data_IF_630558421234
#
_entry.id   IF_630558421234
#
_cell.length_a   1.000
_cell.length_b   1.000
_cell.length_c   1.000
_cell.angle_alpha   90.00
_cell.angle_beta   90.00
_cell.angle_gamma   90.00
#
_symmetry.space_group_name_H-M   'P 1'
#
loop_
_entity.id
_entity.type
_entity.pdbx_description
1 polymer ?
#
# COMPACT_ATOMS: atom_id res chain seq x y z
N UNK A 1 11.52 -1.63 -23.39
CA UNK A 1 12.85 -2.62 -23.13
C UNK A 1 12.81 -3.05 -21.38
N UNK A 2 11.91 -3.75 -21.25
CA UNK A 2 11.77 -4.58 -19.98
C UNK A 2 13.10 -4.51 -19.17
N UNK A 3 13.04 -3.60 -17.67
CA UNK A 3 14.19 -3.62 -17.17
C UNK A 3 14.00 -4.56 -16.09
N UNK A 4 15.13 -5.77 -16.46
CA UNK A 4 14.92 -7.50 -15.74
C UNK A 4 16.37 -7.38 -15.12
N UNK A 5 15.81 -7.98 -13.66
CA UNK A 5 17.56 -8.42 -13.12
C UNK A 5 18.21 -9.05 -13.83
N UNK A 6 19.27 -8.26 -13.87
CA UNK A 6 20.85 -9.16 -14.43
C UNK A 6 21.06 -10.55 -13.85
N UNK A 7 21.95 -11.48 -14.21
CA UNK A 7 21.84 -12.63 -13.28
C UNK A 7 22.87 -12.36 -11.90
N UNK A 8 23.66 -11.35 -12.37
CA UNK A 8 24.55 -10.94 -10.85
C UNK A 8 23.46 -10.40 -10.00
N UNK A 9 22.73 -9.45 -10.37
CA UNK A 9 21.18 -9.10 -9.17
C UNK A 9 20.64 -10.05 -8.89
N UNK A 10 20.33 -11.62 -9.31
CA UNK A 10 19.58 -12.24 -9.28
C UNK A 10 20.78 -12.98 -7.75
N UNK A 11 21.45 -13.81 -8.72
CA UNK A 11 22.75 -14.18 -7.68
C UNK A 11 22.84 -13.71 -6.04
N UNK A 12 23.00 -12.25 -6.17
CA UNK A 12 22.79 -11.48 -5.06
C UNK A 12 21.76 -11.42 -4.30
N UNK A 13 20.70 -11.19 -5.21
CA UNK A 13 18.90 -11.35 -4.51
C UNK A 13 18.68 -12.93 -3.66
N UNK A 14 19.23 -13.93 -4.18
CA UNK A 14 19.03 -15.02 -4.05
C UNK A 14 19.66 -15.47 -2.84
N UNK A 15 20.83 -15.52 -2.31
CA UNK A 15 21.87 -15.05 -1.30
C UNK A 15 21.91 -14.82 -0.38
N UNK A 16 21.25 -13.15 -0.36
CA UNK A 16 20.46 -12.61 0.86
C UNK A 16 19.16 -13.34 1.49
N UNK A 17 18.36 -13.58 0.75
CA UNK A 17 17.48 -14.11 0.59
C UNK A 17 17.35 -15.27 1.39
N UNK A 18 18.19 -16.24 1.07
CA UNK A 18 18.60 -17.71 1.50
C UNK A 18 19.03 -17.53 3.17
N UNK A 19 19.82 -16.56 3.17
CA UNK A 19 20.77 -16.39 4.53
C UNK A 19 19.88 -15.61 5.56
N UNK A 20 18.68 -14.57 4.63
CA UNK A 20 17.54 -14.33 5.59
C UNK A 20 16.62 -15.17 6.57
N UNK A 21 16.32 -16.25 4.96
CA UNK A 21 15.37 -17.14 5.88
C UNK A 21 15.90 -18.14 6.86
N UNK A 22 17.14 -18.42 6.26
CA UNK A 22 18.12 -19.09 7.64
C UNK A 22 17.36 -18.60 8.78
N UNK A 23 18.00 -17.01 9.11
CA UNK A 23 17.91 -16.23 10.11
C UNK A 23 16.84 -16.26 11.27
N UNK A 24 15.54 -16.36 10.08
CA UNK A 24 13.91 -16.92 10.73
C UNK A 24 13.90 -16.01 11.82
N UNK A 25 13.72 -14.84 11.63
CA UNK A 25 13.25 -13.52 12.11
C UNK A 25 11.86 -13.84 12.90
N UNK A 26 11.10 -14.33 12.31
CA UNK A 26 9.50 -14.38 12.25
C UNK A 26 9.10 -15.48 13.34
N UNK A 27 10.11 -16.24 14.18
CA UNK A 27 10.04 -17.31 14.85
C UNK A 27 10.03 -16.38 16.08
N UNK A 28 10.81 -15.03 16.63
CA UNK A 28 11.43 -14.34 17.92
C UNK A 28 10.52 -13.17 17.79
N UNK A 29 10.32 -12.39 16.42
CA UNK A 29 10.04 -10.71 16.13
C UNK A 29 8.71 -10.63 15.99
N UNK A 30 8.02 -9.81 16.45
CA UNK A 30 6.46 -9.10 16.13
C UNK A 30 6.60 -8.48 14.56
N UNK A 31 5.59 -7.93 14.61
CA UNK A 31 5.34 -7.56 13.07
C UNK A 31 5.13 -6.08 12.89
N UNK A 32 5.02 -5.81 14.26
CA UNK A 32 5.15 -3.88 14.47
C UNK A 32 6.29 -3.33 14.72
N UNK A 33 7.61 -3.94 14.32
CA UNK A 33 8.77 -3.10 14.31
C UNK A 33 9.43 -2.85 12.81
N UNK A 34 10.10 -1.64 12.86
CA UNK A 34 10.87 -1.29 11.64
C UNK A 34 12.12 -1.02 11.65
N UNK A 35 13.09 -0.99 10.92
CA UNK A 35 14.09 0.09 10.92
C UNK A 35 14.58 0.36 8.97
N UNK A 36 15.20 1.54 9.15
CA UNK A 36 15.01 2.10 7.93
C UNK A 36 16.66 1.61 7.28
N UNK A 37 16.70 1.54 5.85
CA UNK A 37 17.95 1.27 4.74
C UNK A 37 17.62 2.63 4.07
N UNK A 38 18.96 3.72 3.61
CA UNK A 38 19.25 4.44 3.24
C UNK A 38 19.86 4.10 1.54
N UNK A 39 19.41 4.03 0.70
CA UNK A 39 19.47 4.09 -0.70
C UNK A 39 20.49 4.61 -0.75
N UNK A 40 21.83 4.88 -1.19
CA UNK A 40 23.00 5.23 -1.52
C UNK A 40 22.79 6.01 -2.81
N UNK A 41 22.17 5.68 -3.98
CA UNK A 41 22.11 6.45 -5.35
C UNK A 41 20.90 7.02 -5.16
N UNK A 42 19.54 7.16 -4.57
CA UNK A 42 18.77 8.04 -4.53
C UNK A 42 18.52 9.09 -3.25
N UNK A 43 19.22 8.82 -1.79
CA UNK A 43 19.17 9.33 -1.05
C UNK A 43 17.71 8.72 -0.02
N UNK A 44 16.80 8.09 -0.72
CA UNK A 44 15.96 7.37 0.10
C UNK A 44 15.76 6.56 1.14
N UNK A 45 14.91 6.69 1.92
CA UNK A 45 14.97 5.46 3.16
C UNK A 45 13.61 4.40 2.80
N UNK A 46 14.04 3.69 2.58
CA UNK A 46 13.06 2.34 2.55
C UNK A 46 12.80 1.37 3.39
N UNK A 47 12.10 1.48 4.08
CA UNK A 47 11.67 0.58 5.92
C UNK A 47 11.18 -0.67 5.97
N UNK A 48 12.11 -1.67 6.51
CA UNK A 48 12.18 -3.17 6.47
C UNK A 48 11.20 -3.39 7.37
N UNK A 49 10.70 -4.34 7.77
CA UNK A 49 9.67 -5.14 8.23
C UNK A 49 9.44 -6.40 8.53
N UNK A 50 9.34 -7.22 9.40
CA UNK A 50 9.46 -8.89 9.39
C UNK A 50 8.02 -9.28 9.22
N UNK A 51 7.74 -9.96 8.16
CA UNK A 51 6.36 -10.82 8.53
C UNK A 51 6.79 -12.20 8.97
N UNK A 52 5.59 -12.72 9.88
CA UNK A 52 5.42 -13.61 9.96
C UNK A 52 5.22 -14.80 11.49
N UNK A 53 4.80 -13.96 12.28
CA UNK A 53 4.72 -13.78 13.68
C UNK A 53 3.39 -14.69 13.97
N UNK A 54 2.73 -14.32 12.81
CA UNK A 54 1.21 -15.47 12.93
C UNK A 54 1.03 -17.02 11.89
N UNK A 55 2.44 -17.25 11.85
CA UNK A 55 2.60 -18.47 11.18
C UNK A 55 2.30 -18.57 9.49
N UNK A 56 1.12 -17.42 8.93
CA UNK A 56 0.87 -17.62 7.82
C UNK A 56 1.75 -17.37 6.34
N UNK A 57 2.62 -15.74 6.65
CA UNK A 57 3.46 -15.07 5.52
C UNK A 57 4.57 -15.29 6.37
N UNK A 58 5.71 -15.97 5.95
CA UNK A 58 7.00 -15.87 6.05
C UNK A 58 7.90 -14.81 5.29
N UNK A 59 8.18 -13.51 5.69
CA UNK A 59 8.84 -11.95 4.26
C UNK A 59 9.53 -11.50 5.10
N UNK A 60 10.55 -10.63 4.47
CA UNK A 60 11.14 -9.46 4.85
C UNK A 60 10.19 -8.42 3.74
N UNK A 61 9.41 -7.73 4.35
CA UNK A 61 8.68 -6.46 3.56
C UNK A 61 9.54 -5.09 3.75
N UNK A 62 9.64 -3.97 2.60
CA UNK A 62 10.17 -3.44 2.42
C UNK A 62 9.27 -1.87 1.52
N UNK A 63 8.80 -1.35 2.68
CA UNK A 63 8.10 -0.71 2.54
C UNK A 63 8.92 0.96 1.93
N UNK A 64 8.59 1.58 0.69
CA UNK A 64 9.68 2.23 -0.37
C UNK A 64 8.99 3.58 0.31
N UNK A 65 10.24 4.36 1.08
CA UNK A 65 9.93 5.86 1.22
C UNK A 65 8.93 6.21 1.68
N UNK A 66 8.73 7.65 2.05
CA UNK A 66 7.75 8.24 3.22
C UNK A 66 6.33 7.72 2.61
N UNK A 67 6.04 7.28 1.44
CA UNK A 67 4.27 6.78 0.76
C UNK A 67 4.33 5.36 1.42
N UNK A 68 5.42 4.45 1.33
CA UNK A 68 5.41 3.23 2.20
C UNK A 68 5.28 3.20 4.00
N UNK A 69 6.01 4.40 3.99
CA UNK A 69 6.31 4.14 5.76
C UNK A 69 4.71 4.74 6.10
N UNK A 70 4.09 5.41 5.68
CA UNK A 70 2.84 6.01 6.04
C UNK A 70 1.81 4.64 6.03
N UNK A 71 1.48 3.80 4.67
CA UNK A 71 0.81 2.98 4.70
C UNK A 71 1.36 1.97 5.97
N UNK A 72 2.67 1.86 6.39
CA UNK A 72 2.78 0.54 7.43
C UNK A 72 2.15 1.34 8.63
N UNK A 73 2.58 2.48 8.83
CA UNK A 73 1.92 3.55 10.02
C UNK A 73 -0.03 2.94 10.21
N UNK A 74 -0.62 3.49 9.18
CA UNK A 74 -1.96 3.37 9.16
C UNK A 74 -2.47 1.59 9.35
N UNK A 75 -1.25 0.98 9.20
CA UNK A 75 -1.38 -0.52 9.22
C UNK A 75 -1.61 -1.20 10.76
N UNK A 76 -0.38 -0.52 11.30
CA UNK A 76 -0.19 -0.54 12.47
C UNK A 76 -1.04 0.22 13.27
N UNK A 77 -1.50 1.15 13.22
CA UNK A 77 -2.38 1.84 13.98
C UNK A 77 -4.00 1.78 13.77
N UNK A 78 -4.16 0.16 13.01
CA UNK A 78 -5.53 0.44 12.66
C UNK A 78 -5.96 1.12 12.46
N UNK A 79 -5.78 2.32 11.60
CA UNK A 79 -6.55 3.34 10.73
C UNK A 79 -7.10 2.24 9.62
N UNK A 80 -6.63 1.57 8.93
CA UNK A 80 -7.06 1.01 7.97
C UNK A 80 -7.98 -0.13 8.39
N UNK A 81 -9.24 0.00 8.78
CA UNK A 81 -10.64 -1.09 9.21
C UNK A 81 -10.59 -1.94 8.39
N UNK A 82 -11.15 -1.41 6.99
CA UNK A 82 -11.59 -2.72 5.83
C UNK A 82 -10.16 -3.23 5.71
N UNK A 83 -10.61 -4.45 4.70
CA UNK A 83 -9.43 -4.96 4.21
C UNK A 83 -9.40 -4.67 2.72
N UNK A 84 -10.21 -4.13 2.18
CA UNK A 84 -10.39 -3.57 0.87
C UNK A 84 -9.57 -2.08 0.79
N UNK A 85 -9.32 -1.34 1.97
CA UNK A 85 -8.29 -0.36 1.40
C UNK A 85 -6.59 -0.77 1.89
N UNK A 86 -6.28 -2.31 2.42
CA UNK A 86 -5.16 -2.15 2.61
C UNK A 86 -4.11 -1.95 0.85
N UNK A 87 -4.95 -2.96 -0.08
CA UNK A 87 -3.96 -2.49 -1.20
C UNK A 87 -4.04 -0.96 -1.67
N UNK A 88 -4.05 -0.02 -0.46
CA UNK A 88 -4.55 1.66 -1.11
C UNK A 88 -3.10 1.39 -0.23
N UNK A 89 -2.44 1.11 0.12
CA UNK A 89 -1.43 1.77 1.34
C UNK A 89 -0.08 0.67 1.37
N UNK A 90 -0.21 -0.21 0.77
CA UNK A 90 0.69 -1.04 0.11
C UNK A 90 1.65 -0.65 -0.81
N UNK A 91 2.43 0.03 -0.80
CA UNK A 91 4.23 0.30 -1.54
C UNK A 91 4.75 -0.27 -0.76
N UNK A 92 5.35 -1.07 -1.54
CA UNK A 92 6.43 -2.02 -0.85
C UNK A 92 7.04 -2.83 -1.86
N UNK A 93 8.65 -3.38 -1.43
CA UNK A 93 9.02 -4.55 -2.19
C UNK A 93 9.14 -5.44 -1.08
N UNK A 94 8.58 -6.96 -1.42
CA UNK A 94 8.69 -7.98 -0.75
C UNK A 94 9.92 -9.11 -1.02
N UNK A 95 10.26 -9.82 -0.84
CA UNK A 95 10.60 -11.18 -0.18
C UNK A 95 9.98 -12.12 0.77
N UNK A 96 9.08 -12.84 0.12
CA UNK A 96 8.71 -13.99 0.52
C UNK A 96 8.63 -15.49 0.70
N UNK A 97 8.83 -15.95 1.28
CA UNK A 97 9.05 -18.01 1.33
C UNK A 97 7.90 -18.62 0.81
N UNK A 98 7.32 -19.04 -0.26
CA UNK A 98 6.18 -19.51 -0.30
C UNK A 98 6.53 -21.28 -0.56
N UNK A 99 5.22 -22.04 -0.88
CA UNK A 99 5.00 -22.80 -2.14
C UNK A 99 5.35 -22.82 -3.23
N UNK A 100 6.19 -24.20 -3.43
CA UNK A 100 6.33 -24.37 -4.84
C UNK A 100 5.13 -23.86 -6.28
N UNK A 101 3.84 -24.20 -5.70
CA UNK A 101 2.90 -24.24 -6.69
C UNK A 101 2.58 -22.66 -6.39
N UNK A 102 2.58 -21.76 -6.00
CA UNK A 102 2.59 -19.91 -5.35
C UNK A 102 3.14 -19.35 -6.77
N UNK A 103 4.31 -20.17 -6.72
CA UNK A 103 5.22 -19.23 -8.00
C UNK A 103 4.68 -19.45 -8.92
N UNK A 104 4.94 -18.12 -9.93
CA UNK A 104 4.58 -18.32 -11.77
C UNK A 104 6.14 -18.81 -12.44
N UNK A 105 5.50 -19.31 -13.87
CA UNK A 105 6.76 -20.01 -14.64
C UNK A 105 7.40 -18.78 -14.40
N UNK A 106 7.49 -17.80 -14.30
CA UNK A 106 8.68 -16.91 -14.90
C UNK A 106 9.89 -16.98 -13.35
N UNK A 107 9.61 -17.02 -12.38
CA UNK A 107 10.15 -16.97 -10.74
C UNK A 107 10.90 -18.82 -11.06
N UNK A 108 10.05 -19.42 -11.71
CA UNK A 108 10.75 -20.91 -11.96
C UNK A 108 11.85 -20.86 -13.10
N UNK A 109 11.33 -19.73 -13.91
CA UNK A 109 13.10 -20.02 -15.20
C UNK A 109 14.00 -19.36 -14.50
N UNK A 110 14.17 -18.23 -13.46
CA UNK A 110 15.33 -17.88 -12.87
C UNK A 110 15.61 -18.59 -11.81
N UNK A 111 14.70 -19.33 -11.12
CA UNK A 111 15.89 -20.24 -10.15
C UNK A 111 16.02 -21.46 -11.07
N UNK A 112 15.78 -21.89 -12.12
CA UNK A 112 16.42 -22.95 -12.99
C UNK A 112 17.93 -22.59 -13.21
N UNK A 113 17.63 -20.77 -13.87
CA UNK A 113 18.82 -20.82 -14.62
C UNK A 113 19.96 -20.38 -13.41
N UNK A 114 19.65 -20.36 -12.14
CA UNK A 114 20.81 -19.88 -11.50
C UNK A 114 20.95 -21.14 -10.62
N UNK A 115 20.26 -22.24 -11.42
CA UNK A 115 21.01 -23.84 -10.81
C UNK A 115 20.08 -24.34 -9.01
N UNK A 116 19.51 -22.91 -8.72
CA UNK A 116 18.92 -23.39 -7.57
C UNK A 116 18.28 -24.79 -7.42
N UNK A 117 18.07 -24.99 -6.03
CA UNK A 117 17.10 -26.25 -5.62
C UNK A 117 16.53 -26.17 -4.30
N UNK A 118 15.34 -25.88 -4.34
CA UNK A 118 14.73 -25.92 -2.94
C UNK A 118 13.63 -27.23 -2.58
N UNK A 119 13.47 -27.56 -1.56
CA UNK A 119 12.59 -28.77 -1.14
C UNK A 119 11.84 -28.43 0.27
N UNK A 120 10.62 -28.47 0.12
CA UNK A 120 9.35 -28.19 1.68
C UNK A 120 8.52 -27.15 1.31
N UNK A 121 7.94 -26.98 1.71
CA UNK A 121 6.80 -25.58 2.35
C UNK A 121 7.36 -24.28 2.60
N UNK A 122 7.17 -23.42 1.96
CA UNK A 122 7.48 -21.85 2.63
C UNK A 122 8.99 -21.89 2.78
N UNK A 123 9.63 -22.28 1.47
CA UNK A 123 11.14 -22.10 1.45
C UNK A 123 11.58 -21.62 0.34
N UNK A 124 10.30 -21.14 -0.76
CA UNK A 124 10.85 -21.31 -2.09
C UNK A 124 10.79 -19.55 -2.21
N UNK A 125 11.85 -18.68 -2.48
CA UNK A 125 11.98 -17.47 -2.26
C UNK A 125 11.05 -17.22 -3.47
N UNK A 126 10.07 -16.05 -3.25
CA UNK A 126 9.27 -15.23 -4.24
C UNK A 126 9.22 -13.76 -4.04
N UNK A 127 9.88 -12.91 -4.82
CA UNK A 127 10.13 -11.52 -4.99
C UNK A 127 8.99 -10.70 -5.65
N UNK A 128 7.59 -9.49 -4.94
CA UNK A 128 7.40 -9.11 -5.57
C UNK A 128 7.42 -7.73 -5.65
N UNK A 129 6.40 -6.80 -6.09
CA UNK A 129 6.59 -5.40 -6.08
C UNK A 129 5.49 -5.03 -5.93
N UNK A 130 4.59 -4.54 -4.55
CA UNK A 130 3.46 -4.11 -4.11
C UNK A 130 3.17 -2.37 -4.96
N UNK A 131 2.10 -2.15 -5.38
CA UNK A 131 1.86 -0.74 -5.83
C UNK A 131 0.74 -0.64 -5.68
N UNK A 132 0.08 0.62 -5.08
CA UNK A 132 -1.39 0.72 -4.77
C UNK A 132 -2.12 0.88 -6.17
N UNK A 133 -3.21 0.28 -5.89
CA UNK A 133 -4.37 -0.14 -6.93
C UNK A 133 -3.97 -1.05 -8.53
N UNK A 134 -2.56 -2.08 -7.94
CA UNK A 134 -2.20 -3.12 -9.13
C UNK A 134 -1.94 -4.03 -8.06
N UNK A 135 -2.06 -4.91 -8.82
CA UNK A 135 -1.49 -6.73 -8.41
C UNK A 135 -0.28 -6.87 -8.10
N UNK A 136 0.78 -7.45 -6.99
CA UNK A 136 1.44 -7.67 -6.95
C UNK A 136 1.84 -8.63 -8.44
N UNK A 137 3.42 -7.53 -8.26
CA UNK A 137 3.97 -7.76 -9.79
C UNK A 137 5.96 -8.28 -9.15
N UNK A 138 6.58 -8.80 -11.01
CA UNK A 138 7.78 -8.84 -10.76
C UNK A 138 8.56 -7.29 -10.95
N UNK A 139 9.35 -7.80 -9.73
CA UNK A 139 10.34 -7.01 -9.56
C UNK A 139 10.91 -6.28 -10.88
N UNK A 140 12.23 -5.37 -10.81
CA UNK A 140 12.86 -4.68 -11.47
C UNK A 140 14.18 -4.89 -10.94
N UNK A 141 15.23 -4.61 -12.11
CA UNK A 141 16.79 -4.50 -11.90
C UNK A 141 16.83 -3.37 -10.75
N UNK A 142 16.19 -2.79 -10.50
CA UNK A 142 17.02 -1.40 -9.60
C UNK A 142 15.71 -2.44 -8.03
N UNK A 143 14.62 -2.46 -8.27
CA UNK A 143 13.92 -3.01 -7.10
C UNK A 143 14.55 -4.08 -6.45
N UNK A 144 15.38 -5.26 -7.23
CA UNK A 144 16.51 -6.36 -6.73
C UNK A 144 17.57 -6.04 -6.23
N UNK A 145 18.04 -5.29 -6.88
CA UNK A 145 19.62 -4.42 -5.97
C UNK A 145 18.94 -3.97 -4.38
N UNK A 146 17.98 -2.89 -4.87
CA UNK A 146 17.52 -2.51 -3.47
C UNK A 146 17.08 -3.41 -2.51
N UNK A 147 16.34 -4.36 -2.62
CA UNK A 147 15.73 -5.75 -1.46
C UNK A 147 16.90 -6.51 -1.18
N UNK A 148 18.22 -6.60 -2.31
CA UNK A 148 19.01 -7.27 -1.59
C UNK A 148 20.01 -6.69 -0.61
N UNK A 149 19.69 -5.04 -1.20
CA UNK A 149 20.48 -4.86 0.30
C UNK A 149 20.14 -4.65 1.54
N UNK A 150 18.27 -4.31 1.24
CA UNK A 150 17.78 -4.36 2.31
C UNK A 150 17.91 -5.80 3.51
N UNK A 151 17.69 -6.74 2.77
CA UNK A 151 17.93 -8.73 3.25
C UNK A 151 19.63 -8.23 3.70
N UNK A 152 20.51 -8.06 3.12
CA UNK A 152 21.83 -7.91 3.91
C UNK A 152 21.77 -6.83 4.75
N UNK A 153 20.85 -6.16 4.81
CA UNK A 153 21.08 -5.01 6.19
C UNK A 153 20.42 -5.47 7.22
N UNK A 154 19.07 -5.71 6.89
CA UNK A 154 18.60 -7.13 7.99
C UNK A 154 18.88 -8.05 9.11
N UNK A 155 20.03 -9.06 7.87
CA UNK A 155 21.00 -9.93 8.68
C UNK A 155 21.90 -9.29 9.70
N UNK A 156 21.98 -7.96 9.72
CA UNK A 156 22.82 -7.06 10.08
C UNK A 156 21.93 -6.73 11.57
N UNK A 157 21.05 -5.69 11.14
CA UNK A 157 20.25 -5.07 12.13
C UNK A 157 19.87 -6.34 13.13
N UNK A 158 19.02 -7.40 12.88
CA UNK A 158 18.33 -8.41 13.43
C UNK A 158 18.70 -8.88 14.39
N UNK A 159 19.83 -9.89 14.77
CA UNK A 159 20.38 -10.63 15.27
C UNK A 159 20.46 -9.40 16.20
N UNK A 160 21.01 -7.96 16.70
CA UNK A 160 21.49 -6.81 17.31
C UNK A 160 20.29 -6.92 17.73
N UNK A 161 18.62 -6.25 17.38
CA UNK A 161 17.66 -6.36 17.82
C UNK A 161 17.33 -7.32 19.07
N UNK A 162 17.37 -8.58 18.52
CA UNK A 162 17.24 -9.58 19.13
C UNK A 162 17.53 -10.00 20.86
N UNK A 163 19.04 -9.05 20.54
CA UNK A 163 19.82 -9.27 21.95
C UNK A 163 19.34 -7.82 22.82
N UNK A 164 19.15 -6.73 22.20
CA UNK A 164 18.71 -5.38 22.25
C UNK A 164 17.33 -4.89 21.94
N UNK A 165 15.95 -5.30 22.57
CA UNK A 165 14.28 -4.99 21.76
C UNK A 165 14.31 -3.40 21.74
N UNK A 166 15.38 -2.45 22.83
CA UNK A 166 15.12 -1.36 23.11
C UNK A 166 15.98 -0.40 21.46
N UNK A 167 16.97 -1.17 20.63
CA UNK A 167 17.33 -0.89 19.48
C UNK A 167 16.48 -0.46 18.38
N UNK A 168 14.75 -1.44 18.34
CA UNK A 168 14.19 -0.63 17.37
C UNK A 168 13.02 0.25 18.34
N UNK A 169 12.81 1.21 18.26
CA UNK A 169 11.71 2.47 18.69
C UNK A 169 10.41 1.68 18.62
N UNK A 170 9.21 2.04 19.16
CA UNK A 170 7.90 2.38 18.25
C UNK A 170 7.92 2.99 17.45
N UNK A 171 7.12 2.59 16.05
CA UNK A 171 6.99 3.26 14.87
C UNK A 171 6.36 4.73 14.94
N UNK A 172 5.62 4.82 15.95
CA UNK A 172 4.54 6.06 16.10
C UNK A 172 5.27 7.02 16.70
N UNK A 173 7.02 6.85 17.02
CA UNK A 173 7.29 7.63 17.86
C UNK A 173 8.24 8.89 16.74
N UNK A 174 8.14 8.48 15.44
CA UNK A 174 8.82 8.83 13.97
C UNK A 174 10.50 9.07 14.40
N UNK A 175 11.21 8.47 15.20
CA UNK A 175 12.42 8.26 15.25
C UNK A 175 12.94 6.44 14.84
N UNK A 176 13.41 6.22 13.94
CA UNK A 176 13.69 5.13 13.08
C UNK A 176 15.16 4.55 13.17
N UNK A 177 15.75 4.11 13.41
CA UNK A 177 17.42 3.28 13.34
C UNK A 177 17.35 3.19 11.52
N UNK A 178 18.23 4.07 11.15
CA UNK A 178 18.77 3.94 9.28
C UNK A 178 19.98 3.26 9.64
N UNK A 179 20.16 2.35 8.77
CA UNK A 179 21.62 2.06 8.39
C UNK A 179 21.86 2.98 7.03
N UNK A 180 22.87 3.83 7.11
CA UNK A 180 23.33 4.84 5.97
C UNK A 180 25.02 4.04 5.62
N UNK A 181 24.93 3.76 4.24
CA UNK A 181 26.38 3.72 3.57
C UNK A 181 27.28 5.03 3.86
N UNK A 182 28.37 5.22 4.53
CA UNK A 182 29.47 6.47 4.68
C UNK A 182 30.23 6.25 3.59
N UNK A 183 30.42 7.49 3.72
CA UNK A 183 31.39 8.25 2.13
C UNK A 183 32.77 8.00 2.32
N UNK A 184 33.42 7.40 1.94
CA UNK A 184 34.49 7.18 2.01
C UNK A 184 35.67 8.13 1.49
N UNK A 185 36.27 9.17 2.40
CA UNK A 185 36.47 10.17 2.15
C UNK A 185 37.86 10.74 2.90
N UNK A 186 37.41 9.86 4.01
CA UNK A 186 39.00 9.99 4.73
C UNK A 186 39.37 8.57 5.57
N UNK A 187 40.41 8.10 5.03
CA UNK A 187 40.84 6.52 5.63
C UNK A 187 41.35 6.76 7.19
N UNK A 188 41.17 7.54 7.86
CA UNK A 188 41.69 7.49 8.79
C UNK A 188 41.41 7.24 10.51
N UNK A 189 39.79 7.17 10.49
CA UNK A 189 39.29 6.39 11.62
C UNK A 189 39.14 4.95 11.49
N UNK A 190 39.44 4.64 11.98
CA UNK A 190 38.64 2.62 12.17
C UNK A 190 37.51 2.49 11.65
N UNK A 191 36.72 2.29 10.31
CA UNK A 191 35.50 1.57 10.55
C UNK A 191 35.50 0.81 10.94
N UNK A 192 34.74 0.69 11.70
CA UNK A 192 34.49 -0.63 12.57
C UNK A 192 33.36 -1.31 11.44
N UNK A 193 34.56 -2.99 10.93
CA UNK A 193 34.09 -4.51 10.11
C UNK A 193 32.66 -4.32 9.49
N UNK A 194 32.45 -3.50 9.05
CA UNK A 194 30.70 -3.34 8.71
C UNK A 194 30.81 -2.76 7.19
N UNK A 195 31.38 -3.07 6.38
CA UNK A 195 31.50 -2.77 4.74
C UNK A 195 30.83 -1.30 5.03
N UNK A 196 31.17 -0.18 5.16
CA UNK A 196 30.94 1.22 4.91
C UNK A 196 29.54 1.24 5.50
N UNK A 197 28.95 0.67 6.27
CA UNK A 197 27.72 0.59 7.01
C UNK A 197 27.78 1.44 8.32
N UNK A 198 26.98 2.27 8.59
CA UNK A 198 27.06 3.20 9.80
C UNK A 198 25.12 2.91 10.48
N UNK A 199 25.20 3.53 11.91
CA UNK A 199 23.52 3.47 12.36
C UNK A 199 23.33 4.74 12.14
N UNK A 200 22.27 5.63 12.36
CA UNK A 200 21.64 6.95 12.30
C UNK A 200 20.38 7.10 12.74
N UNK A 201 19.95 7.71 13.57
CA UNK A 201 18.55 7.96 14.12
C UNK A 201 18.05 9.04 13.33
N UNK A 202 17.29 8.73 12.54
CA UNK A 202 16.61 10.03 11.90
C UNK A 202 14.85 9.87 12.32
N UNK A 203 14.80 11.41 12.71
CA UNK A 203 13.33 11.61 12.68
C UNK A 203 12.67 12.02 11.51
N UNK A 204 11.96 10.67 11.41
CA UNK A 204 10.34 11.43 10.77
C UNK A 204 9.96 12.63 11.01
N UNK A 205 9.40 13.94 11.10
CA UNK A 205 8.17 14.36 11.14
C UNK A 205 6.89 13.32 10.65
N UNK A 206 5.82 13.23 11.76
CA UNK A 206 4.87 12.69 11.93
C UNK A 206 4.11 13.31 10.68
N UNK A 207 3.78 11.98 9.18
CA UNK A 207 2.88 12.38 8.27
C UNK A 207 2.49 13.49 8.55
N UNK A 208 2.53 14.81 7.92
CA UNK A 208 2.36 16.17 7.89
C UNK A 208 0.71 15.33 7.64
N UNK A 209 -0.96 15.39 8.14
CA UNK A 209 -1.74 15.12 7.45
C UNK A 209 -1.51 15.97 5.92
N UNK A 210 -1.65 15.13 5.03
CA UNK A 210 -1.47 15.18 3.70
C UNK A 210 -2.50 15.77 3.26
N UNK A 211 -2.53 17.25 3.57
CA UNK A 211 -4.06 17.78 3.46
C UNK A 211 -4.93 16.80 2.25
N UNK A 212 -5.92 16.65 2.22
CA UNK A 212 -6.59 15.39 1.53
C UNK A 212 -6.23 16.07 -0.10
N UNK A 213 -5.99 15.67 -1.28
CA UNK A 213 -5.84 16.51 -1.99
C UNK A 213 -6.44 17.70 -2.85
N UNK A 214 -6.23 18.88 -2.39
CA UNK A 214 -7.39 20.09 -2.83
C UNK A 214 -7.37 19.99 -4.12
N UNK A 215 -8.81 19.12 -4.13
CA UNK A 215 -9.27 19.10 -5.45
C UNK A 215 -10.31 20.22 -5.68
N UNK A 216 -10.56 21.28 -7.18
CA UNK A 216 -10.78 22.26 -7.55
C UNK A 216 -12.42 21.38 -7.62
N UNK A 217 -13.47 21.80 -6.92
CA UNK A 217 -14.51 22.02 -6.74
C UNK A 217 -15.61 22.36 -8.24
N UNK A 218 -16.73 21.31 -8.87
CA UNK A 218 -17.18 22.42 -10.06
C UNK A 218 -18.41 23.04 -9.26
N UNK A 219 -17.98 24.21 -8.68
CA UNK A 219 -18.91 25.67 -8.11
C UNK A 219 -19.98 25.83 -9.35
N UNK A 220 -19.09 25.76 -10.79
CA UNK A 220 -20.54 26.00 -11.34
C UNK A 220 -21.95 24.94 -11.44
N UNK A 221 -21.46 24.00 -11.65
CA UNK A 221 -22.57 22.52 -11.50
C UNK A 221 -23.33 22.71 -9.95
N UNK A 222 -22.53 22.95 -9.02
CA UNK A 222 -23.01 22.99 -7.90
C UNK A 222 -24.21 23.98 -7.33
N UNK A 223 -24.19 25.11 -8.03
CA UNK A 223 -24.81 26.25 -7.57
C UNK A 223 -25.99 26.22 -8.80
N UNK A 224 -26.12 25.49 -9.76
CA UNK A 224 -26.59 25.18 -10.94
C UNK A 224 -27.91 24.11 -10.08
N UNK A 225 -27.04 23.15 -9.51
CA UNK A 225 -27.93 22.25 -9.06
C UNK A 225 -28.87 22.56 -7.91
N UNK A 226 -28.16 23.29 -6.52
CA UNK A 226 -28.72 23.81 -5.65
C UNK A 226 -30.04 24.49 -5.91
N UNK A 227 -30.22 24.68 -6.81
CA UNK A 227 -31.47 26.35 -7.31
C UNK A 227 -32.50 25.02 -7.74
N UNK A 228 -32.55 23.91 -8.11
CA UNK A 228 -33.66 22.87 -8.65
C UNK A 228 -34.50 22.85 -7.18
N UNK A 229 -34.98 23.57 -6.04
CA UNK A 229 -35.67 23.40 -5.18
C UNK A 229 -36.40 22.15 -4.88
N UNK A 230 -35.37 20.70 -4.78
CA UNK A 230 -35.73 19.67 -4.47
C UNK A 230 -36.28 19.12 -3.06
N UNK A 231 -37.14 18.37 -2.54
CA UNK A 231 -37.47 17.76 -1.48
C UNK A 231 -36.26 16.83 -0.94
N UNK A 232 -35.84 16.94 0.73
CA UNK A 232 -35.06 16.38 1.52
C UNK A 232 -35.35 15.04 2.12
N UNK A 233 -34.96 13.92 1.74
CA UNK A 233 -35.60 12.23 2.81
C UNK A 233 -34.07 11.36 2.28
N UNK A 234 -33.81 11.13 3.82
CA UNK A 234 -33.20 10.01 3.58
C UNK A 234 -31.81 10.14 3.81
N UNK A 235 -30.97 8.64 4.03
CA UNK A 235 -29.43 9.17 3.97
C UNK A 235 -28.46 8.47 3.08
N UNK A 236 -28.00 8.74 2.56
CA UNK A 236 -27.03 7.75 1.23
C UNK A 236 -25.60 7.86 1.68
N UNK A 237 -25.46 6.34 1.22
CA UNK A 237 -23.81 6.50 1.42
C UNK A 237 -22.95 6.60 0.19
N UNK A 238 -21.61 7.51 0.23
CA UNK A 238 -20.61 7.02 -0.85
C UNK A 238 -19.48 6.45 -0.82
N UNK A 239 -20.13 5.36 -1.33
CA UNK A 239 -18.58 4.54 -1.08
C UNK A 239 -17.42 4.67 -1.80
N UNK A 240 -16.89 4.34 -1.74
CA UNK A 240 -15.40 4.44 -2.49
C UNK A 240 -14.09 3.43 -2.10
N UNK A 241 -13.46 2.43 -2.99
CA UNK A 241 -12.67 1.31 -2.78
C UNK A 241 -12.14 1.05 -3.90
N UNK A 242 -11.11 0.22 -4.21
CA UNK A 242 -10.84 0.02 -5.16
C UNK A 242 -11.39 -1.88 -5.39
N UNK A 243 -11.82 -1.71 -6.65
CA UNK A 243 -13.01 -3.10 -7.07
C UNK A 243 -12.21 -4.49 -6.91
N UNK A 244 -13.10 -5.43 -6.33
CA UNK A 244 -12.23 -6.97 -6.30
C UNK A 244 -11.74 -7.58 -7.56
N UNK A 245 -12.02 -6.92 -8.84
CA UNK A 245 -11.68 -7.74 -9.76
C UNK A 245 -10.74 -6.97 -10.83
N UNK A 246 -9.48 -7.63 -10.44
CA UNK A 246 -8.56 -7.06 -11.79
C UNK A 246 -8.26 -6.91 -13.05
N UNK A 247 -7.80 -5.94 -14.04
CA UNK A 247 -8.28 -5.47 -15.51
C UNK A 247 -6.77 -5.58 -15.65
N UNK A 248 -6.84 -6.85 -16.66
CA UNK A 248 -5.66 -6.68 -17.46
C UNK A 248 -5.83 -6.64 -18.87
N UNK A 249 -5.39 -5.84 -19.34
CA UNK A 249 -5.93 -5.35 -20.88
C UNK A 249 -4.81 -5.62 -21.80
N UNK A 250 -3.88 -5.81 -21.69
CA UNK A 250 -2.48 -6.68 -22.07
C UNK A 250 -1.56 -7.86 -21.30
N UNK A 251 -1.38 -8.79 -21.95
CA UNK A 251 -1.02 -9.67 -20.79
C UNK A 251 0.48 -9.86 -20.64
N UNK A 252 1.23 -9.00 -21.21
CA UNK A 252 2.24 -8.52 -20.86
C UNK A 252 2.34 -7.08 -19.97
N UNK A 253 1.44 -6.72 -19.33
CA UNK A 253 1.18 -5.48 -18.40
C UNK A 253 0.10 -5.98 -16.73
N UNK A 254 0.85 -5.21 -16.06
CA UNK A 254 0.69 -4.93 -14.68
C UNK A 254 -0.75 -5.07 -14.66
N UNK A 255 -1.57 -6.46 -13.68
CA UNK A 255 -2.83 -6.05 -13.77
C UNK A 255 -2.96 -4.89 -13.06
N UNK A 256 -4.10 -4.07 -13.01
CA UNK A 256 -4.44 -3.04 -11.95
C UNK A 256 -6.13 -3.72 -11.39
N UNK A 257 -6.32 -2.66 -10.44
CA UNK A 257 -7.94 -2.64 -9.84
C UNK A 257 -7.87 -1.25 -10.01
N UNK A 258 -9.20 -0.95 -10.62
CA UNK A 258 -10.17 0.03 -11.21
C UNK A 258 -10.76 0.38 -9.51
N UNK A 259 -11.18 1.93 -9.53
CA UNK A 259 -11.59 2.28 -7.91
C UNK A 259 -13.16 2.65 -8.61
N UNK A 260 -14.03 2.52 -7.92
CA UNK A 260 -15.76 2.35 -7.57
C UNK A 260 -16.06 3.63 -6.88
N UNK A 261 -16.71 4.28 -7.38
CA UNK A 261 -17.69 5.06 -6.51
C UNK A 261 -19.09 4.40 -7.09
N UNK A 262 -19.82 3.80 -5.60
CA UNK A 262 -20.49 3.86 -5.74
C UNK A 262 -21.81 4.77 -4.50
N UNK A 263 -22.91 4.78 -4.87
CA UNK A 263 -24.14 5.97 -4.19
C UNK A 263 -25.28 5.25 -4.03
N UNK A 264 -25.15 4.60 -2.67
CA UNK A 264 -26.10 3.58 -2.03
C UNK A 264 -27.22 4.69 -0.98
N UNK A 265 -29.32 3.98 -1.09
CA UNK A 265 -29.77 4.44 -0.72
C UNK A 265 -29.42 3.88 0.90
N UNK A 266 -29.15 4.34 1.83
CA UNK A 266 -29.39 3.58 3.16
C UNK A 266 -29.98 2.38 3.45
N UNK A 267 -31.29 3.21 3.75
CA UNK A 267 -32.83 2.59 3.83
C UNK A 267 -33.34 1.46 2.78
N UNK A 268 -33.10 1.68 1.67
CA UNK A 268 -33.69 0.55 0.72
C UNK A 268 -33.15 -0.30 0.24
N UNK A 269 -31.41 0.24 0.55
CA UNK A 269 -30.18 -0.74 -0.12
C UNK A 269 -29.96 -0.24 -1.66
N UNK A 270 -30.95 0.90 -2.26
CA UNK A 270 -30.67 0.73 -3.71
C UNK A 270 -29.75 1.77 -4.35
N UNK A 271 -29.12 0.96 -5.01
CA UNK A 271 -28.07 1.29 -5.55
C UNK A 271 -28.36 2.73 -6.60
N UNK A 272 -28.09 4.10 -6.17
CA UNK A 272 -28.52 5.18 -7.12
C UNK A 272 -27.48 5.69 -8.06
N UNK A 273 -26.06 5.12 -7.94
CA UNK A 273 -25.50 5.47 -8.89
C UNK A 273 -24.00 4.63 -8.64
N UNK A 274 -23.24 4.07 -9.81
CA UNK A 274 -22.33 2.99 -9.63
C UNK A 274 -21.62 3.22 -10.86
N UNK A 275 -19.73 3.64 -10.67
CA UNK A 275 -18.83 3.41 -11.60
C UNK A 275 -17.60 3.18 -11.08
N UNK A 276 -16.87 2.50 -12.26
CA UNK A 276 -15.79 2.12 -12.35
C UNK A 276 -14.48 2.56 -13.10
N UNK A 277 -13.85 3.27 -12.37
CA UNK A 277 -12.82 4.11 -13.52
C UNK A 277 -11.30 3.97 -12.66
N UNK A 278 -10.08 4.34 -14.05
CA UNK A 278 -9.29 3.76 -13.38
C UNK A 278 -8.23 4.63 -12.71
N UNK A 279 -7.59 3.92 -11.58
CA UNK A 279 -6.96 5.33 -10.15
C UNK A 279 -6.49 6.42 -10.69
N UNK A 280 -5.89 6.65 -11.80
CA UNK A 280 -5.19 7.68 -12.23
C UNK A 280 -6.59 9.01 -12.80
N UNK A 281 -7.38 8.82 -13.23
CA UNK A 281 -8.42 9.21 -13.88
C UNK A 281 -9.85 9.29 -13.38
N UNK A 282 -10.19 8.79 -11.87
CA UNK A 282 -11.34 8.88 -11.39
C UNK A 282 -11.63 10.00 -10.70
N UNK A 283 -11.05 10.98 -10.18
CA UNK A 283 -11.58 12.21 -9.41
C UNK A 283 -12.33 13.16 -10.08
N UNK A 284 -12.48 13.12 -11.22
CA UNK A 284 -13.07 14.34 -12.11
C UNK A 284 -14.26 13.28 -12.24
N UNK A 285 -14.40 12.46 -12.78
CA UNK A 285 -15.29 11.11 -13.31
C UNK A 285 -16.57 11.49 -12.17
N UNK A 286 -15.33 10.39 -11.04
CA UNK A 286 -16.74 10.62 -9.59
C UNK A 286 -17.24 12.02 -9.33
N UNK A 287 -16.35 12.80 -9.31
CA UNK A 287 -17.43 14.19 -9.44
C UNK A 287 -18.60 14.20 -9.81
N UNK A 288 -18.18 14.27 -11.17
CA UNK A 288 -19.38 14.46 -11.82
C UNK A 288 -20.74 13.19 -12.00
N UNK A 289 -20.26 11.76 -11.27
CA UNK A 289 -21.09 11.71 -11.43
C UNK A 289 -22.08 11.42 -10.45
N UNK A 290 -21.32 11.66 -9.12
CA UNK A 290 -22.05 12.59 -7.76
C UNK A 290 -22.88 13.70 -8.13
N UNK A 291 -22.50 14.43 -8.69
CA UNK A 291 -23.53 15.72 -9.07
C UNK A 291 -24.60 15.44 -10.07
N UNK A 292 -24.26 14.47 -11.30
CA UNK A 292 -25.14 13.62 -12.28
C UNK A 292 -26.07 12.99 -11.11
N UNK A 293 -25.61 12.51 -10.38
CA UNK A 293 -26.69 11.53 -9.47
C UNK A 293 -28.07 12.80 -8.61
N UNK A 294 -27.37 13.60 -8.01
CA UNK A 294 -28.26 15.20 -7.36
C UNK A 294 -29.00 15.41 -8.45
N UNK A 295 -28.24 15.42 -9.47
CA UNK A 295 -29.58 16.56 -10.55
C UNK A 295 -30.30 15.86 -11.17
N UNK A 296 -30.10 14.43 -11.40
CA UNK A 296 -31.34 13.15 -11.83
C UNK A 296 -32.19 12.62 -11.37
N UNK A 297 -32.18 12.85 -9.83
CA UNK A 297 -33.04 13.01 -9.01
C UNK A 297 -34.00 13.85 -8.52
N UNK A 298 -35.06 12.81 -7.95
CA UNK A 298 -36.61 14.14 -7.32
C UNK A 298 -36.47 14.41 -6.12
N UNK A 299 -35.52 13.71 -5.21
CA UNK A 299 -35.50 13.96 -3.86
C UNK A 299 -33.27 14.30 -3.47
N UNK A 300 -33.16 14.83 -2.78
CA UNK A 300 -31.69 15.01 -2.22
C UNK A 300 -31.97 14.17 -0.71
N UNK A 301 -30.93 13.63 -0.54
CA UNK A 301 -29.94 13.08 0.84
C UNK A 301 -30.78 13.92 1.75
N UNK A 302 -30.89 14.05 2.83
CA UNK A 302 -30.69 14.92 4.48
C UNK A 302 -29.58 14.68 4.57
N UNK A 303 -28.42 13.57 4.50
CA UNK A 303 -27.12 12.85 5.18
C UNK A 303 -26.41 12.19 4.22
N UNK A 304 -25.39 12.66 4.04
CA UNK A 304 -24.68 11.80 2.90
C UNK A 304 -23.54 11.04 4.36
N UNK A 305 -23.21 9.87 4.04
CA UNK A 305 -22.18 8.95 4.96
C UNK A 305 -21.19 8.84 3.70
N UNK A 306 -19.73 8.77 4.62
CA UNK A 306 -18.18 8.50 3.82
C UNK A 306 -17.35 8.07 4.67
N UNK A 307 -16.87 6.81 4.24
CA UNK A 307 -15.94 6.36 5.04
C UNK A 307 -14.16 6.54 4.57
N UNK A 308 -14.31 7.12 3.46
CA UNK A 308 -12.29 7.48 2.49
C UNK A 308 -12.27 8.74 2.75
N UNK A 309 -11.06 9.20 2.92
CA UNK A 309 -10.63 10.57 2.43
C UNK A 309 -11.00 11.08 1.24
N UNK A 310 -10.40 10.74 0.27
CA UNK A 310 -11.13 11.27 -0.99
C UNK A 310 -12.54 11.22 -1.20
N UNK A 311 -13.09 10.28 -0.59
CA UNK A 311 -15.05 10.86 -0.91
C UNK A 311 -14.67 11.67 -0.05
N UNK A 312 -14.77 12.29 1.05
CA UNK A 312 -14.46 13.33 1.93
C UNK A 312 -13.90 14.34 1.04
N UNK A 313 -12.66 14.39 0.54
CA UNK A 313 -12.87 15.83 -0.33
C UNK A 313 -13.82 15.85 -1.78
N UNK A 314 -14.48 15.26 -2.48
CA UNK A 314 -15.14 15.15 -3.50
C UNK A 314 -15.98 15.45 -3.00
N UNK A 315 -16.63 14.90 -1.96
CA UNK A 315 -18.28 14.93 -1.66
C UNK A 315 -18.12 16.48 -0.36
N UNK A 316 -17.24 16.72 0.40
CA UNK A 316 -17.42 18.44 1.53
C UNK A 316 -17.71 19.51 0.43
N UNK A 317 -17.17 20.12 -0.65
CA UNK A 317 -17.76 20.93 -1.69
C UNK A 317 -18.93 20.88 -1.90
N UNK A 318 -19.14 19.96 -2.43
CA UNK A 318 -20.83 19.43 -3.11
C UNK A 318 -21.68 19.87 -1.57
N UNK A 319 -21.79 19.14 -0.60
CA UNK A 319 -22.45 18.95 0.40
C UNK A 319 -22.30 20.68 1.11
N UNK A 320 -22.06 20.91 1.18
CA UNK A 320 -21.67 22.90 1.82
C UNK A 320 -22.36 23.47 0.62
N UNK A 321 -21.79 23.42 -0.55
CA UNK A 321 -22.87 24.32 -1.62
C UNK A 321 -24.12 23.79 -1.75
N UNK A 322 -24.84 22.56 -1.63
CA UNK A 322 -25.82 22.08 -1.35
C UNK A 322 -26.96 22.20 0.11
N UNK A 323 -25.76 22.65 0.54
CA UNK A 323 -26.65 22.76 2.35
C UNK A 323 -26.98 21.34 2.96
N UNK A 324 -26.21 19.90 2.16
CA UNK A 324 -26.80 18.57 2.93
C UNK A 324 -25.35 18.33 3.89
N UNK A 325 -26.06 17.54 5.00
CA UNK A 325 -25.34 17.64 6.30
C UNK A 325 -24.00 16.21 5.64
N UNK A 326 -23.02 16.09 6.10
CA UNK A 326 -22.04 14.82 5.73
C UNK A 326 -21.03 14.72 6.88
N UNK A 327 -21.36 13.47 7.08
CA UNK A 327 -20.75 12.67 8.21
C UNK A 327 -19.64 11.65 7.86
N UNK A 328 -18.44 11.96 8.33
CA UNK A 328 -17.37 10.67 8.14
C UNK A 328 -18.05 9.70 9.20
N UNK A 329 -18.08 8.66 8.60
CA UNK A 329 -18.36 6.85 9.44
C UNK A 329 -17.05 6.07 8.92
N UNK A 330 -17.08 5.17 10.02
CA UNK A 330 -15.95 4.13 9.93
C UNK A 330 -16.66 2.67 8.64
N UNK A 331 -17.83 2.86 8.64
CA UNK A 331 -18.44 1.74 8.04
C UNK A 331 -19.80 2.37 7.07
N UNK A 332 -19.67 1.97 5.92
CA UNK A 332 -20.83 2.16 4.82
C UNK A 332 -21.26 0.70 5.13
N UNK A 333 -22.61 0.05 6.07
CA UNK A 333 -23.24 -1.09 5.38
C UNK A 333 -24.30 -0.65 4.14
N UNK A 334 -24.87 -0.31 3.28
CA UNK A 334 -25.54 -0.65 2.83
C UNK A 334 -24.76 -0.73 1.21
N UNK A 335 -23.75 0.30 1.01
CA UNK A 335 -22.53 -0.22 0.21
C UNK A 335 -21.73 -1.36 0.27
N UNK A 336 -21.63 -1.90 1.68
CA UNK A 336 -20.74 -3.30 1.82
C UNK A 336 -21.50 -4.28 1.12
N UNK A 337 -22.82 -3.82 1.22
CA UNK A 337 -23.19 -5.60 0.85
C UNK A 337 -23.01 -5.16 -0.92
N UNK A 338 -23.60 -4.16 -1.56
CA UNK A 338 -23.13 -4.05 -3.07
C UNK A 338 -21.88 -4.74 -2.90
N UNK A 339 -21.19 -3.96 -2.33
CA UNK A 339 -19.62 -5.10 -2.78
C UNK A 339 -19.45 -6.40 -2.65
N UNK A 340 -20.30 -6.96 -1.87
CA UNK A 340 -20.30 -8.53 -1.36
C UNK A 340 -20.88 -9.18 -2.82
N UNK A 341 -21.99 -8.58 -2.92
CA UNK A 341 -22.45 -9.23 -4.31
C UNK A 341 -21.56 -9.20 -5.15
N UNK A 342 -20.79 -8.09 -5.20
CA UNK A 342 -19.42 -8.82 -6.81
C UNK A 342 -18.39 -9.67 -6.32
N UNK A 343 -18.04 -9.67 -4.98
CA UNK A 343 -17.28 -11.25 -4.58
C UNK A 343 -17.93 -12.09 -5.20
N UNK A 344 -19.52 -12.81 -4.98
CA UNK A 344 -19.86 -13.33 -4.74
C UNK A 344 -20.41 -14.18 -6.37
N UNK A 345 -19.96 -13.65 -7.22
CA UNK A 345 -20.53 -13.60 -8.74
C UNK A 345 -19.22 -14.22 -10.04
N UNK A 346 -18.06 -14.75 -9.06
CA UNK A 346 -17.14 -15.75 -9.97
C UNK A 346 -17.36 -17.29 -10.03
#
# INVERSE_FOLDING_TARGET
>A
MTDQPTEIDWKRLYTAADSYRKLAPWEWMDDDRIFGVKNPDTGSIDYCGVLGALGEVFALVVYEGNEGLRGFLKLVSGEIAQSSHVVEYQRALMASFEDRKDLAPADMAVIRSLGLKFRGKNIWPMFRHYLPGYLPWFITSTQARVLATCLEQALDVLPRYRQNPALLGEPETGRHLVRVLGVQEDRSEKLDGHNGWHDEIITFPEPEEISSPVFPADEISIARISRQAKKRRGTWEIGYCYAPMPIQERRDQRPYLPRILGIVDQDSGMILSFHLEKSGEHLRAFEEKILSCLEKRDFWPECLLVDHDEAVALVTPIAAGMGIVLHRVRELPAFSEVLDGLKGSG
#
